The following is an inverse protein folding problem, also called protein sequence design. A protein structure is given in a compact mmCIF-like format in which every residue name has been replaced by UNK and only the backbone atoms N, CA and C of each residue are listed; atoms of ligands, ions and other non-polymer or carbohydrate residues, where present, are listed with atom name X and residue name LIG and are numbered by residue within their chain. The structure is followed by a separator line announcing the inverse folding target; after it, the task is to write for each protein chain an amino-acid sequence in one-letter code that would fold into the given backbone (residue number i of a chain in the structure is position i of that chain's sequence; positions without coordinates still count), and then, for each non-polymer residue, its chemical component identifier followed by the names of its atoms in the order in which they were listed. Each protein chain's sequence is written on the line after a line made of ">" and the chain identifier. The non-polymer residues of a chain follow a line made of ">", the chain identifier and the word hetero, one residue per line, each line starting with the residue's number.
data_IF_424606221455
#
_entry.id   IF_424606221455
#
_cell.length_a   1.000
_cell.length_b   1.000
_cell.length_c   1.000
_cell.angle_alpha   90.00
_cell.angle_beta   90.00
_cell.angle_gamma   90.00
#
_symmetry.space_group_name_H-M   'P 1'
#
loop_
_entity.id
_entity.type
_entity.pdbx_description
1 polymer ?
#
# COMPACT_ATOMS: atom_id res chain seq x y z
N UNK A 1 4.19 21.29 16.34
CA UNK A 1 5.05 21.45 14.93
C UNK A 1 5.20 20.67 13.72
N UNK A 2 5.53 19.09 13.56
CA UNK A 2 5.61 18.45 12.26
C UNK A 2 3.57 17.89 12.06
N UNK A 3 3.04 18.07 13.09
CA UNK A 3 1.19 17.57 12.70
C UNK A 3 0.98 18.58 11.89
N UNK A 4 1.55 19.92 11.69
CA UNK A 4 0.79 21.20 11.11
C UNK A 4 1.57 21.31 9.89
N UNK A 5 2.77 20.99 9.69
CA UNK A 5 3.50 20.78 8.20
C UNK A 5 3.67 20.12 6.81
N UNK A 6 2.76 18.60 7.62
CA UNK A 6 1.90 17.75 6.81
C UNK A 6 0.73 17.68 6.31
N UNK A 7 -0.43 18.59 7.00
CA UNK A 7 -1.61 18.89 7.51
C UNK A 7 -1.62 19.97 6.02
N UNK A 8 -0.84 20.91 5.91
CA UNK A 8 -0.36 21.43 5.51
C UNK A 8 -0.44 21.46 3.85
N UNK A 9 0.80 20.55 3.49
CA UNK A 9 1.13 19.97 2.90
C UNK A 9 -0.25 19.45 1.89
N UNK A 10 -0.78 18.62 2.45
CA UNK A 10 -2.15 18.01 1.66
C UNK A 10 -3.30 18.88 1.23
N UNK A 11 -3.46 20.00 2.41
CA UNK A 11 -4.32 21.10 1.86
C UNK A 11 -3.76 21.76 0.60
N UNK A 12 -2.24 22.12 0.52
CA UNK A 12 -1.96 22.70 -0.66
C UNK A 12 -1.79 21.87 -1.96
N UNK A 13 -2.21 20.40 -1.78
CA UNK A 13 -1.88 19.52 -2.93
C UNK A 13 -2.96 19.19 -3.21
N UNK A 14 -4.33 19.22 -2.67
CA UNK A 14 -5.68 18.56 -2.62
C UNK A 14 -6.98 20.25 -2.41
N UNK A 15 -6.55 20.69 -1.82
CA UNK A 15 -7.76 21.71 -1.86
C UNK A 15 -7.44 22.90 -2.00
N UNK A 16 -6.35 23.21 -1.77
CA UNK A 16 -6.07 24.84 -2.72
C UNK A 16 -4.56 25.02 -3.13
N UNK A 17 -4.24 24.69 -4.36
CA UNK A 17 -3.57 24.88 -5.16
C UNK A 17 -2.32 26.22 -5.43
N UNK A 18 -3.14 27.44 -4.94
CA UNK A 18 -2.29 28.95 -4.86
C UNK A 18 -1.37 28.79 -4.34
N UNK A 19 -1.06 28.30 -3.07
CA UNK A 19 0.03 27.68 -2.37
C UNK A 19 1.30 27.08 -3.03
N UNK A 20 1.05 26.25 -3.69
CA UNK A 20 1.80 25.33 -4.35
C UNK A 20 2.49 26.12 -5.81
N UNK A 21 1.98 27.28 -6.01
CA UNK A 21 2.47 27.89 -7.19
C UNK A 21 3.97 28.58 -6.63
N UNK A 22 4.20 28.73 -5.49
CA UNK A 22 5.56 29.36 -4.89
C UNK A 22 6.72 27.59 -4.66
N UNK A 23 6.31 26.87 -5.08
CA UNK A 23 7.01 25.42 -4.87
C UNK A 23 7.36 24.90 -5.99
N UNK A 24 6.22 25.76 -7.35
CA UNK A 24 6.48 24.66 -8.58
C UNK A 24 7.82 24.96 -8.90
N UNK A 25 8.61 25.95 -8.69
CA UNK A 25 10.11 25.93 -9.40
C UNK A 25 10.94 24.55 -8.71
N UNK A 26 10.62 24.17 -7.60
CA UNK A 26 11.61 22.92 -7.07
C UNK A 26 10.83 21.86 -7.71
N UNK A 27 9.27 22.02 -7.51
CA UNK A 27 8.56 20.90 -8.80
C UNK A 27 9.36 19.96 -9.82
N UNK A 28 9.42 21.31 -10.50
CA UNK A 28 10.29 21.01 -11.48
C UNK A 28 11.60 20.63 -11.92
N UNK A 29 12.19 20.98 -11.03
CA UNK A 29 13.30 20.33 -10.63
C UNK A 29 13.44 19.20 -10.10
N UNK A 30 13.02 19.06 -9.16
CA UNK A 30 12.72 17.27 -8.87
C UNK A 30 11.98 16.70 -9.54
N UNK A 31 10.87 16.75 -10.57
CA UNK A 31 10.39 16.17 -11.97
C UNK A 31 11.37 16.02 -12.66
N UNK A 32 12.68 16.45 -12.97
CA UNK A 32 13.71 16.78 -14.01
C UNK A 32 14.68 15.93 -13.38
N UNK A 33 15.28 15.74 -12.26
CA UNK A 33 15.72 14.81 -11.60
C UNK A 33 15.20 13.57 -11.63
N UNK A 34 14.09 13.43 -11.41
CA UNK A 34 13.39 11.93 -11.66
C UNK A 34 13.49 11.48 -12.65
N UNK A 35 13.03 12.37 -14.20
CA UNK A 35 13.54 11.77 -15.13
C UNK A 35 14.84 11.75 -15.62
N UNK A 36 15.98 12.17 -15.03
CA UNK A 36 16.90 11.94 -15.57
C UNK A 36 17.82 10.86 -15.16
N UNK A 37 16.99 10.21 -13.48
CA UNK A 37 17.43 9.28 -13.14
C UNK A 37 16.68 8.02 -13.97
N UNK A 38 15.91 8.32 -14.16
CA UNK A 38 14.89 7.10 -15.23
C UNK A 38 15.98 6.82 -16.68
N UNK A 39 16.31 7.77 -17.59
CA UNK A 39 16.97 7.93 -18.04
C UNK A 39 18.68 7.04 -18.16
N UNK A 40 18.96 7.60 -16.86
CA UNK A 40 20.34 7.16 -16.39
C UNK A 40 20.25 5.13 -16.51
N UNK A 41 19.30 4.94 -16.19
CA UNK A 41 18.91 3.32 -15.98
C UNK A 41 18.70 3.20 -17.33
N UNK A 42 18.09 3.65 -17.90
CA UNK A 42 17.30 3.60 -19.63
C UNK A 42 18.60 3.10 -20.42
N UNK A 43 19.63 3.87 -20.50
CA UNK A 43 20.78 4.02 -20.78
C UNK A 43 22.31 2.87 -20.23
N UNK A 44 22.05 2.08 -19.28
CA UNK A 44 22.68 0.93 -18.39
C UNK A 44 24.06 2.63 -17.76
N UNK A 45 23.64 3.38 -17.64
CA UNK A 45 24.67 4.03 -16.46
C UNK A 45 25.02 3.53 -15.29
N UNK A 46 23.35 3.67 -15.07
CA UNK A 46 23.18 2.74 -13.44
C UNK A 46 22.64 1.37 -13.73
N UNK A 47 23.31 0.20 -13.00
CA UNK A 47 22.79 -1.28 -13.36
C UNK A 47 21.50 -1.61 -12.94
N UNK A 48 20.94 -2.38 -13.56
CA UNK A 48 19.70 -2.80 -12.71
C UNK A 48 19.97 -4.30 -12.74
N UNK A 49 19.40 -5.09 -11.72
CA UNK A 49 19.41 -6.44 -11.06
C UNK A 49 18.39 -7.03 -12.07
N UNK A 50 18.51 -8.11 -13.03
CA UNK A 50 17.26 -9.07 -13.14
C UNK A 50 17.45 -10.36 -12.21
N UNK A 51 16.64 -11.05 -12.16
CA UNK A 51 16.27 -11.98 -11.15
C UNK A 51 16.03 -13.50 -11.80
N UNK A 52 16.00 -14.06 -11.51
CA UNK A 52 15.70 -15.54 -12.26
C UNK A 52 14.38 -15.72 -12.42
N UNK A 53 13.22 -15.14 -11.46
CA UNK A 53 11.87 -15.36 -11.47
C UNK A 53 11.30 -13.97 -11.72
N UNK A 54 9.87 -13.90 -12.42
CA UNK A 54 9.58 -12.71 -13.07
C UNK A 54 9.65 -11.76 -11.73
N UNK A 55 9.19 -11.16 -12.15
CA UNK A 55 8.80 -9.68 -10.92
C UNK A 55 7.55 -8.85 -11.15
N UNK A 56 6.83 -8.83 -10.61
CA UNK A 56 5.38 -8.03 -10.93
C UNK A 56 5.78 -6.78 -9.80
N UNK A 57 5.90 -5.50 -10.00
CA UNK A 57 6.30 -4.30 -9.13
C UNK A 57 4.71 -3.63 -9.44
N UNK A 58 4.07 -3.62 -7.82
CA UNK A 58 3.26 -3.19 -7.69
C UNK A 58 3.65 -1.52 -6.66
N UNK A 59 2.92 -0.37 -7.52
CA UNK A 59 3.46 1.14 -6.78
C UNK A 59 2.26 1.79 -6.79
N UNK A 60 2.55 3.11 -6.70
CA UNK A 60 2.06 4.35 -7.12
C UNK A 60 3.03 5.09 -7.42
N UNK A 61 2.60 6.75 -8.02
CA UNK A 61 3.54 7.79 -8.40
C UNK A 61 3.09 9.20 -7.75
N UNK A 62 2.05 8.75 -7.17
CA UNK A 62 1.50 10.05 -6.05
C UNK A 62 2.17 9.44 -4.26
N UNK A 63 2.20 10.13 -3.13
CA UNK A 63 2.07 10.13 -2.05
C UNK A 63 1.14 9.70 -0.94
N UNK A 64 0.76 8.87 -0.46
CA UNK A 64 -0.17 8.27 0.41
C UNK A 64 -0.70 6.97 0.36
N UNK A 65 -2.01 6.63 0.72
CA UNK A 65 -2.15 5.70 0.78
C UNK A 65 -3.50 4.99 -0.80
N UNK A 66 -3.09 4.24 -1.86
CA UNK A 66 -3.86 4.63 -2.40
C UNK A 66 -4.59 3.12 -3.06
N UNK A 67 -4.32 1.66 -1.90
CA UNK A 67 -4.79 0.64 -2.04
C UNK A 67 -3.80 -0.34 -2.57
N UNK A 68 -3.09 -0.29 -2.55
CA UNK A 68 -1.38 -1.04 -2.80
C UNK A 68 -1.50 -2.48 -2.01
N UNK A 69 -1.99 -2.41 -0.62
CA UNK A 69 -1.50 -3.51 0.63
C UNK A 69 -2.96 -4.26 -0.20
N UNK A 70 -4.01 -3.87 -0.32
CA UNK A 70 -5.17 -4.92 -0.31
C UNK A 70 -4.76 -5.62 -1.87
N UNK A 71 -4.66 -4.63 -2.78
CA UNK A 71 -4.23 -5.33 -4.23
C UNK A 71 -3.32 -6.54 -4.80
N UNK A 72 -2.17 -5.99 -3.27
CA UNK A 72 -0.68 -7.06 -3.37
C UNK A 72 -1.38 -8.76 -2.91
N UNK A 73 -1.89 -8.44 -1.86
CA UNK A 73 -2.64 -9.39 -1.32
C UNK A 73 -3.86 -10.11 -1.85
N UNK A 74 -4.28 -9.16 -2.54
CA UNK A 74 -5.57 -9.85 -3.47
C UNK A 74 -4.71 -10.92 -4.82
N UNK A 75 -3.86 -10.09 -5.06
CA UNK A 75 -3.17 -10.73 -6.39
C UNK A 75 -1.93 -11.73 -5.58
N UNK A 76 -1.83 -11.88 -4.32
CA UNK A 76 -0.95 -12.96 -4.27
C UNK A 76 -1.94 -14.37 -4.17
N UNK A 77 -3.17 -14.12 -3.60
CA UNK A 77 -4.31 -15.27 -3.36
C UNK A 77 -4.46 -15.60 -4.66
N UNK A 78 -4.78 -14.60 -5.97
CA UNK A 78 -4.87 -15.10 -7.33
C UNK A 78 -3.57 -16.05 -7.88
N UNK A 79 -2.79 -15.36 -7.68
CA UNK A 79 -0.94 -16.46 -7.72
C UNK A 79 -1.31 -18.04 -7.24
N UNK A 80 -1.66 -17.87 -6.16
CA UNK A 80 -1.54 -19.29 -5.45
C UNK A 80 -2.52 -19.94 -5.89
N UNK A 81 -4.09 -19.41 -6.42
CA UNK A 81 -5.14 -20.48 -7.02
C UNK A 81 -4.83 -20.35 -8.42
N UNK A 82 -3.66 -20.35 -9.18
CA UNK A 82 -3.30 -20.65 -10.41
C UNK A 82 -1.62 -21.06 -10.41
N UNK A 83 -1.76 -21.52 -8.92
CA UNK A 83 -0.45 -22.70 -9.30
C UNK A 83 0.91 -22.00 -8.69
N UNK A 84 1.30 -20.96 -8.81
CA UNK A 84 2.58 -19.82 -8.63
C UNK A 84 2.79 -19.96 -7.27
N UNK A 85 3.96 -19.79 -6.96
CA UNK A 85 4.64 -20.24 -5.58
C UNK A 85 5.10 -18.16 -5.44
N UNK A 86 4.12 -17.30 -4.88
CA UNK A 86 4.43 -16.32 -5.12
C UNK A 86 5.42 -16.03 -3.40
N UNK A 87 6.29 -15.04 -4.27
CA UNK A 87 7.30 -14.26 -2.86
C UNK A 87 6.90 -12.99 -2.73
N UNK A 88 7.03 -12.35 -2.02
CA UNK A 88 6.44 -10.83 -1.72
C UNK A 88 8.03 -10.05 -1.09
N UNK A 89 8.51 -9.03 -1.71
CA UNK A 89 9.56 -8.15 -1.10
C UNK A 89 9.16 -6.51 -0.84
N UNK A 90 9.25 -6.14 -0.10
CA UNK A 90 9.44 -4.54 0.81
C UNK A 90 10.32 -3.67 1.09
N UNK A 91 9.89 -2.68 1.34
CA UNK A 91 11.19 -1.72 1.61
C UNK A 91 10.73 -1.64 3.31
N UNK A 92 10.82 -2.55 3.79
CA UNK A 92 9.67 -2.64 5.42
C UNK A 92 10.33 -0.88 6.07
N UNK A 93 9.18 -0.11 5.06
CA UNK A 93 9.28 1.39 5.73
C UNK A 93 8.52 1.74 7.19
N UNK A 94 9.61 2.15 7.63
CA UNK A 94 9.13 2.06 9.02
C UNK A 94 9.58 1.54 10.25
N UNK A 95 10.59 0.32 9.37
CA UNK A 95 11.19 -0.72 10.54
C UNK A 95 12.44 -0.21 10.94
N UNK A 96 12.77 -0.43 11.77
CA UNK A 96 14.07 -0.18 12.64
C UNK A 96 14.62 -1.41 12.91
N UNK A 97 15.08 -2.44 12.01
CA UNK A 97 15.95 -3.32 12.05
C UNK A 97 17.45 -2.76 12.43
N UNK A 98 18.20 -3.80 13.00
CA UNK A 98 19.10 -3.61 13.47
C UNK A 98 20.34 -3.81 12.17
N UNK A 99 19.50 -4.76 11.21
CA UNK A 99 20.64 -5.21 10.34
C UNK A 99 19.52 -5.91 9.13
N UNK A 100 19.80 -5.52 7.64
CA UNK A 100 19.20 -5.95 6.26
C UNK A 100 20.26 -6.77 5.88
N UNK A 101 19.19 -7.67 5.01
CA UNK A 101 17.71 -7.90 4.75
C UNK A 101 16.94 -8.57 6.08
N UNK A 102 15.86 -8.50 6.42
CA UNK A 102 14.93 -8.85 7.26
C UNK A 102 14.02 -10.18 6.85
N UNK A 103 13.94 -11.29 6.88
CA UNK A 103 13.13 -12.44 7.06
C UNK A 103 11.80 -11.43 7.66
N UNK A 104 10.27 -11.61 7.16
CA UNK A 104 9.35 -11.90 8.37
C UNK A 104 8.60 -13.07 8.31
N UNK A 105 8.62 -13.30 9.18
CA UNK A 105 8.03 -14.29 10.25
C UNK A 105 6.60 -14.01 11.51
N UNK A 106 6.44 -15.16 12.15
CA UNK A 106 5.46 -14.82 12.89
C UNK A 106 6.01 -14.22 14.13
N UNK A 107 7.21 -14.13 14.25
CA UNK A 107 7.70 -13.32 15.65
C UNK A 107 8.08 -12.18 14.97
N UNK A 108 8.40 -11.56 13.88
CA UNK A 108 8.61 -10.38 13.36
C UNK A 108 7.13 -9.05 14.14
N UNK A 109 8.18 -8.26 14.61
CA UNK A 109 7.36 -6.91 14.97
C UNK A 109 7.11 -5.94 14.34
N UNK A 110 6.06 -5.18 14.22
CA UNK A 110 5.93 -3.92 13.16
C UNK A 110 7.07 -2.79 13.70
N UNK A 111 7.73 -2.90 14.55
CA UNK A 111 8.53 -1.92 14.58
C UNK A 111 10.31 -2.09 14.06
N UNK A 112 10.49 -3.75 13.74
CA UNK A 112 11.70 -4.03 13.01
C UNK A 112 11.06 -4.02 11.33
N UNK A 113 9.98 -4.64 11.06
CA UNK A 113 9.58 -4.71 9.75
C UNK A 113 9.12 -4.01 8.71
N UNK A 114 8.35 -2.67 9.58
CA UNK A 114 7.40 -2.00 9.26
C UNK A 114 5.69 -2.83 9.41
N UNK A 115 4.75 -1.83 9.81
CA UNK A 115 3.61 -2.15 9.94
C UNK A 115 2.77 -3.14 8.77
N UNK A 116 3.11 -2.22 7.32
CA UNK A 116 2.62 -3.27 6.43
C UNK A 116 3.15 -4.42 5.62
N UNK A 117 4.58 -3.93 5.64
CA UNK A 117 5.01 -5.82 5.33
C UNK A 117 4.47 -6.64 6.70
N UNK A 118 4.53 -6.39 7.67
CA UNK A 118 3.60 -7.41 8.86
C UNK A 118 2.32 -7.52 8.15
N UNK A 119 1.83 -6.57 7.82
CA UNK A 119 0.04 -6.95 7.83
C UNK A 119 0.38 -7.94 6.56
N UNK A 120 0.92 -7.32 5.38
CA UNK A 120 1.12 -8.19 3.90
C UNK A 120 1.54 -9.81 4.37
N UNK A 121 2.56 -9.60 4.97
CA UNK A 121 2.83 -11.27 5.14
C UNK A 121 1.90 -12.40 5.92
N UNK A 122 1.37 -11.46 7.19
CA UNK A 122 0.05 -12.37 7.80
C UNK A 122 -1.03 -12.58 6.81
N UNK A 123 -1.34 -11.73 6.29
CA UNK A 123 -2.90 -11.77 4.77
C UNK A 123 -2.83 -12.51 4.04
N UNK A 124 -1.39 -12.36 2.84
CA UNK A 124 -0.66 -13.08 2.24
C UNK A 124 -0.48 -15.13 2.25
N UNK A 125 0.05 -14.67 3.49
CA UNK A 125 0.61 -16.58 3.97
C UNK A 125 1.45 -16.73 3.02
N UNK A 126 2.55 -15.77 2.18
CA UNK A 126 3.25 -15.67 1.75
C UNK A 126 4.83 -15.69 2.22
N UNK A 127 5.51 -16.19 2.10
CA UNK A 127 7.24 -15.80 2.13
C UNK A 127 7.67 -14.42 1.92
N UNK A 128 8.27 -13.70 2.99
CA UNK A 128 7.92 -12.43 2.51
C UNK A 128 9.57 -11.95 3.40
N UNK A 129 10.57 -10.49 2.82
CA UNK A 129 11.62 -10.17 3.23
C UNK A 129 11.84 -8.93 2.57
N UNK A 130 12.31 -7.90 3.78
CA UNK A 130 12.18 -6.31 3.65
C UNK A 130 13.89 -6.02 3.40
N UNK A 131 14.19 -4.93 3.00
CA UNK A 131 15.24 -4.25 2.82
C UNK A 131 14.99 -3.03 2.50
N UNK A 132 15.65 -2.02 2.66
CA UNK A 132 15.97 -0.65 2.14
C UNK A 132 16.39 -0.84 0.31
N UNK A 133 16.83 -2.12 0.43
CA UNK A 133 17.45 -2.64 -0.68
C UNK A 133 16.53 -3.48 -1.29
N UNK A 134 15.77 -3.39 -2.12
CA UNK A 134 15.06 -4.28 -2.56
C UNK A 134 15.83 -5.56 -3.23
N UNK A 135 16.67 -5.40 -3.86
CA UNK A 135 17.95 -6.31 -4.50
C UNK A 135 18.23 -7.56 -3.44
N UNK A 136 18.16 -6.64 -2.21
CA UNK A 136 18.68 -7.58 -1.00
C UNK A 136 17.90 -8.55 -0.63
N UNK A 137 16.29 -7.71 -0.26
CA UNK A 137 15.57 -8.66 0.22
C UNK A 137 15.15 -9.88 -1.06
N UNK A 138 15.39 -9.36 -2.20
CA UNK A 138 14.62 -10.41 -3.29
C UNK A 138 15.90 -11.51 -3.16
N UNK A 139 17.16 -11.46 -3.04
CA UNK A 139 18.46 -12.50 -2.82
C UNK A 139 17.47 -13.27 -1.50
N UNK A 140 17.70 -12.66 -0.37
CA UNK A 140 17.20 -13.44 0.80
C UNK A 140 16.00 -14.23 0.68
N UNK A 141 14.95 -13.72 0.14
CA UNK A 141 13.63 -14.42 -0.91
C UNK A 141 13.81 -16.00 -1.28
N UNK A 142 14.73 -15.73 -2.05
CA UNK A 142 14.98 -16.64 -2.59
C UNK A 142 16.25 -17.69 -2.48
N UNK A 143 17.19 -17.52 -1.73
CA UNK A 143 17.71 -18.61 -0.64
C UNK A 143 16.76 -19.44 0.27
N UNK A 144 15.45 -18.39 0.72
CA UNK A 144 15.07 -18.85 1.58
C UNK A 144 13.89 -19.82 1.21
N UNK A 145 13.48 -20.03 0.36
CA UNK A 145 11.90 -20.04 -0.51
C UNK A 145 12.01 -20.16 -1.88
N UNK A 146 10.90 -21.22 -2.13
CA UNK A 146 10.58 -21.96 -3.51
C UNK A 146 9.75 -20.93 -4.63
N UNK A 147 9.59 -19.53 -3.87
CA UNK A 147 8.94 -18.87 -5.21
C UNK A 147 9.73 -18.69 -6.32
N UNK A 148 8.51 -19.26 -6.91
CA UNK A 148 8.85 -18.97 -8.51
C UNK A 148 8.47 -17.33 -9.32
N UNK A 149 7.38 -16.70 -8.29
CA UNK A 149 7.18 -15.49 -9.35
C UNK A 149 7.29 -14.22 -7.46
N UNK A 150 8.08 -13.20 -7.80
CA UNK A 150 7.90 -12.20 -6.74
C UNK A 150 7.05 -11.26 -7.24
N UNK A 151 6.70 -10.53 -6.02
CA UNK A 151 5.71 -9.46 -6.10
C UNK A 151 6.29 -8.45 -4.78
N UNK A 152 6.76 -7.24 -6.00
CA UNK A 152 7.41 -5.72 -5.02
C UNK A 152 6.38 -5.11 -4.70
N UNK A 153 6.31 -4.34 -3.48
CA UNK A 153 5.29 -3.75 -2.75
C UNK A 153 6.14 -2.42 -3.07
N UNK A 154 5.24 -1.25 -3.71
CA UNK A 154 5.93 0.37 -3.62
C UNK A 154 6.99 0.53 -4.27
N UNK A 155 7.46 -0.59 -5.26
CA UNK A 155 8.67 -0.17 -6.06
C UNK A 155 8.59 0.34 -7.26
N UNK A 156 7.75 0.98 -7.79
CA UNK A 156 7.84 1.94 -9.14
C UNK A 156 8.79 2.79 -9.14
N UNK A 157 9.50 3.26 -8.22
CA UNK A 157 10.55 4.07 -8.03
C UNK A 157 11.92 3.50 -7.89
N UNK A 158 11.34 1.77 -7.73
CA UNK A 158 13.26 1.37 -7.41
C UNK A 158 13.52 0.54 -8.88
N UNK A 159 13.83 1.62 -9.72
CA UNK A 159 14.69 1.21 -10.74
C UNK A 159 15.65 0.01 -11.06
N UNK A 160 16.50 0.40 -10.19
CA UNK A 160 17.55 -1.11 -9.89
C UNK A 160 17.26 -2.33 -10.36
N UNK A 161 15.85 -3.01 -9.76
CA UNK A 161 15.23 -4.01 -10.02
C UNK A 161 14.48 -3.95 -10.89
N UNK A 162 15.28 -4.70 -12.35
CA UNK A 162 14.39 -5.09 -13.21
C UNK A 162 13.07 -6.05 -12.82
N UNK A 163 12.16 -5.83 -14.32
CA UNK A 163 10.84 -6.33 -13.64
C UNK A 163 9.97 -6.55 -15.12
N UNK A 164 8.94 -7.43 -15.16
CA UNK A 164 8.09 -8.19 -15.80
C UNK A 164 6.84 -7.30 -16.14
N UNK A 165 6.22 -7.26 -14.89
CA UNK A 165 5.02 -6.59 -15.44
C UNK A 165 4.92 -5.11 -14.03
N UNK A 166 4.81 -4.41 -14.58
CA UNK A 166 4.96 -3.29 -13.66
C UNK A 166 2.49 -2.46 -13.49
N UNK A 167 2.46 -2.44 -12.21
CA UNK A 167 1.23 -1.87 -11.87
C UNK A 167 1.22 -0.81 -11.30
N UNK A 168 0.16 -0.21 -11.93
CA UNK A 168 0.11 1.45 -10.80
C UNK A 168 -1.22 1.64 -10.18
N UNK A 169 -1.05 1.69 -9.28
CA UNK A 169 -2.35 1.93 -8.12
C UNK A 169 -2.64 3.53 -7.81
N UNK A 170 -4.11 4.08 -8.82
CA UNK A 170 -4.33 5.38 -8.04
C UNK A 170 -5.29 5.42 -7.27
N UNK A 171 -5.28 6.52 -6.67
CA UNK A 171 -6.33 6.89 -5.44
C UNK A 171 -8.01 7.53 -6.38
N UNK A 172 -8.97 6.41 -6.87
CA UNK A 172 -9.66 7.24 -7.94
C UNK A 172 -10.30 8.56 -7.14
N UNK A 173 -10.33 8.72 -5.98
CA UNK A 173 -11.32 10.21 -5.23
C UNK A 173 -10.10 11.43 -5.31
N UNK A 174 -8.84 11.03 -5.01
CA UNK A 174 -7.92 12.05 -4.96
C UNK A 174 -7.05 12.42 -6.19
N UNK A 175 -6.91 11.42 -7.11
CA UNK A 175 -5.79 11.27 -8.36
C UNK A 175 -4.95 11.53 -8.29
N UNK A 176 -4.31 12.83 -8.99
CA UNK A 176 -3.08 13.36 -8.77
C UNK A 176 -2.44 15.06 -8.10
N UNK A 177 -4.41 14.63 -7.68
CA UNK A 177 -4.20 16.22 -6.61
C UNK A 177 -4.09 17.08 -7.79
N UNK A 178 -3.24 18.47 -7.47
CA UNK A 178 -2.79 19.49 -8.48
C UNK A 178 -1.83 19.05 -9.71
N UNK A 179 -1.23 17.76 -9.50
CA UNK A 179 -0.53 17.52 -11.14
C UNK A 179 1.01 17.60 -10.41
N UNK A 180 1.31 18.44 -9.74
CA UNK A 180 2.83 18.50 -9.79
C UNK A 180 3.89 18.02 -8.57
N UNK A 181 4.73 17.62 -9.33
CA UNK A 181 5.70 16.68 -8.48
C UNK A 181 6.11 17.41 -7.15
N UNK A 182 6.65 16.49 -6.33
CA UNK A 182 7.12 17.08 -5.09
C UNK A 182 7.91 18.06 -5.35
N UNK A 183 8.30 18.94 -4.21
CA UNK A 183 7.08 19.37 -2.88
C UNK A 183 5.60 20.31 -3.61
N UNK A 184 5.77 20.58 -4.60
CA UNK A 184 4.40 21.20 -5.35
C UNK A 184 3.34 20.83 -5.24
N UNK A 185 3.55 19.65 -5.63
CA UNK A 185 2.05 18.56 -5.49
C UNK A 185 2.67 16.79 -4.78
N UNK A 186 1.56 16.31 -4.84
CA UNK A 186 1.69 14.85 -4.40
C UNK A 186 2.72 13.97 -5.16
N UNK A 187 3.05 14.31 -6.35
CA UNK A 187 3.63 13.21 -7.36
C UNK A 187 5.06 13.27 -6.96
N UNK A 188 5.28 11.59 -6.74
CA UNK A 188 6.45 11.46 -6.64
C UNK A 188 7.24 10.65 -7.89
N UNK A 189 6.40 10.93 -9.28
CA UNK A 189 6.79 10.72 -10.50
C UNK A 189 5.99 11.66 -11.67
N UNK A 190 6.04 12.03 -12.40
CA UNK A 190 5.26 12.73 -13.32
C UNK A 190 3.96 11.24 -13.98
N UNK A 191 3.06 12.52 -14.53
CA UNK A 191 1.94 11.80 -14.65
C UNK A 191 2.17 10.49 -15.99
N UNK A 192 3.19 11.14 -17.08
CA UNK A 192 3.39 10.48 -18.01
C UNK A 192 3.97 9.47 -18.00
N UNK A 193 4.87 8.97 -16.16
CA UNK A 193 4.84 7.27 -15.91
C UNK A 193 3.88 6.73 -16.31
N UNK A 194 2.83 6.77 -16.32
CA UNK A 194 2.16 5.63 -16.46
C UNK A 194 1.29 4.91 -17.78
N UNK A 195 2.18 5.73 -19.07
CA UNK A 195 2.04 5.74 -20.08
C UNK A 195 3.06 4.19 -20.28
N UNK A 196 4.08 4.15 -19.61
CA UNK A 196 5.19 3.15 -19.26
C UNK A 196 4.59 2.11 -18.72
N UNK A 197 3.56 1.99 -17.78
CA UNK A 197 3.30 0.61 -16.90
C UNK A 197 2.34 -0.04 -18.16
N UNK A 198 2.32 -1.31 -17.48
CA UNK A 198 1.20 -2.43 -17.91
C UNK A 198 -0.02 -2.10 -17.37
N UNK A 199 -0.71 -2.10 -16.45
CA UNK A 199 -1.37 -2.10 -16.02
C UNK A 199 -1.69 -0.71 -14.92
N UNK A 200 -3.01 0.12 -14.97
CA UNK A 200 -3.43 1.11 -14.17
C UNK A 200 -4.43 0.48 -13.35
N UNK A 201 -4.64 0.21 -12.21
CA UNK A 201 -5.88 -0.09 -11.05
C UNK A 201 -5.88 1.21 -10.47
N UNK A 202 -7.20 1.49 -10.58
CA UNK A 202 -7.94 2.79 -10.20
C UNK A 202 -8.93 2.36 -8.17
N UNK A 203 -8.10 2.74 -7.40
CA UNK A 203 -8.82 2.58 -6.15
C UNK A 203 -10.52 3.38 -5.99
N UNK A 204 -11.27 2.71 -6.68
CA UNK A 204 -12.42 3.51 -6.58
C UNK A 204 -13.26 3.17 -8.17
N UNK A 205 -13.37 4.42 -8.54
CA UNK A 205 -14.74 4.19 -10.13
C UNK A 205 -13.20 4.68 -11.22
N UNK A 206 -13.30 3.84 -11.97
CA UNK A 206 -12.34 4.26 -13.51
C UNK A 206 -12.91 5.41 -13.85
N UNK A 207 -11.66 6.66 -14.63
CA UNK A 207 -11.86 7.30 -15.07
C UNK A 207 -11.46 7.68 -17.07
N UNK A 208 -10.92 6.81 -17.50
CA UNK A 208 -9.98 6.76 -18.49
C UNK A 208 -10.32 4.91 -18.71
N UNK A 209 -10.24 4.39 -20.48
CA UNK A 209 -10.50 3.00 -20.61
C UNK A 209 -9.37 1.96 -20.63
N UNK A 210 -8.38 2.80 -20.33
CA UNK A 210 -7.15 1.88 -20.41
C UNK A 210 -6.76 1.66 -18.71
N UNK A 211 -8.05 2.08 -17.91
CA UNK A 211 -7.74 1.33 -16.36
C UNK A 211 -8.45 0.65 -16.24
N UNK A 212 -8.26 -0.18 -14.85
CA UNK A 212 -8.98 -1.13 -14.24
C UNK A 212 -10.04 -0.14 -12.51
N UNK A 213 -10.70 -0.55 -12.56
CA UNK A 213 -11.83 0.35 -11.46
C UNK A 213 -11.31 -0.98 -10.42
N UNK A 214 -11.17 -1.31 -9.06
CA UNK A 214 -11.10 -2.00 -8.30
C UNK A 214 -11.93 -1.06 -6.72
N UNK A 215 -12.43 -2.15 -6.31
CA UNK A 215 -13.46 -1.79 -5.16
C UNK A 215 -12.34 -2.41 -3.61
N UNK A 216 -12.31 -1.52 -2.51
CA UNK A 216 -11.87 -1.99 -1.29
C UNK A 216 -13.38 -2.48 -0.25
N UNK A 217 -14.06 -3.36 0.07
CA UNK A 217 -14.61 -3.70 1.10
C UNK A 217 -14.02 -4.34 1.86
N UNK A 218 -15.31 -4.59 2.74
CA UNK A 218 -14.99 -4.92 3.92
C UNK A 218 -16.45 -5.18 5.39
N UNK A 219 -17.10 -6.00 5.51
CA UNK A 219 -18.26 -5.92 6.18
C UNK A 219 -18.35 -6.44 7.09
N UNK A 220 -17.43 -6.93 7.98
CA UNK A 220 -17.07 -7.82 8.73
C UNK A 220 -15.80 -7.15 9.95
N UNK A 221 -16.13 -7.05 11.53
CA UNK A 221 -15.17 -6.31 12.67
C UNK A 221 -14.35 -7.59 13.06
N UNK A 222 -13.57 -7.59 13.52
CA UNK A 222 -12.83 -8.65 13.95
C UNK A 222 -12.22 -7.82 15.63
N UNK A 223 -12.56 -8.87 16.77
CA UNK A 223 -12.08 -7.89 17.77
C UNK A 223 -10.51 -8.79 18.02
N UNK A 224 -9.77 -7.61 18.43
CA UNK A 224 -8.25 -7.50 18.32
C UNK A 224 -7.94 -8.48 19.96
N UNK A 225 -8.42 -9.10 20.70
CA UNK A 225 -8.01 -10.06 21.91
C UNK A 225 -8.73 -11.11 21.52
N UNK A 226 -10.06 -10.78 21.40
CA UNK A 226 -10.70 -12.48 21.37
C UNK A 226 -10.82 -13.26 20.16
N UNK A 227 -10.23 -12.34 18.89
CA UNK A 227 -11.00 -12.94 17.01
C UNK A 227 -11.92 -13.03 17.20
N UNK A 228 -13.32 -13.13 17.90
CA UNK A 228 -14.36 -12.57 17.50
C UNK A 228 -14.90 -11.89 16.33
N UNK A 229 -15.41 -12.35 15.62
CA UNK A 229 -15.88 -11.82 14.19
C UNK A 229 -17.65 -11.35 14.16
N UNK A 230 -17.86 -10.14 14.18
CA UNK A 230 -19.43 -9.64 13.87
C UNK A 230 -19.55 -8.33 12.60
N UNK A 231 -20.55 -8.85 12.18
CA UNK A 231 -20.96 -8.13 11.39
C UNK A 231 -20.64 -6.38 11.48
N UNK A 232 -20.31 -5.62 10.67
CA UNK A 232 -20.49 -4.05 10.73
C UNK A 232 -21.56 -3.45 11.44
N UNK A 233 -22.46 -4.10 10.94
CA UNK A 233 -24.24 -3.61 10.66
C UNK A 233 -24.65 -3.56 12.49
N UNK A 234 -23.89 -5.07 12.90
CA UNK A 234 -24.32 -5.46 14.43
C UNK A 234 -23.73 -3.88 15.66
N UNK A 235 -22.79 -3.13 14.69
CA UNK A 235 -22.34 -1.50 15.88
C UNK A 235 -23.08 -0.56 15.52
N UNK A 236 -24.26 -0.78 14.71
CA UNK A 236 -25.04 0.34 14.23
C UNK A 236 -25.84 0.80 15.25
N UNK A 237 -26.50 -0.07 16.51
CA UNK A 237 -27.24 -0.28 17.53
C UNK A 237 -26.91 0.37 18.93
N UNK A 238 -25.78 -0.12 18.67
CA UNK A 238 -24.51 0.50 19.78
C UNK A 238 -23.92 1.59 19.85
N UNK A 239 -23.73 2.38 18.84
CA UNK A 239 -23.08 3.15 18.24
C UNK A 239 -21.28 2.86 18.63
N UNK A 240 -20.49 3.81 18.21
CA UNK A 240 -19.38 3.29 17.86
C UNK A 240 -18.36 4.77 17.57
N UNK A 241 -16.84 4.26 17.76
CA UNK A 241 -15.82 5.12 17.81
C UNK A 241 -15.24 4.31 16.21
N UNK A 242 -14.60 5.67 15.60
CA UNK A 242 -13.62 4.96 14.29
C UNK A 242 -12.60 5.66 14.34
N UNK A 243 -11.26 5.25 14.34
CA UNK A 243 -9.91 5.38 14.54
C UNK A 243 -8.95 5.10 13.19
N UNK A 244 -8.25 6.12 12.41
CA UNK A 244 -7.43 5.50 11.32
C UNK A 244 -6.55 6.66 11.31
N UNK A 245 -4.98 5.64 11.33
CA UNK A 245 -4.09 6.63 11.11
C UNK A 245 -3.23 5.96 9.87
N UNK A 246 -3.58 6.55 8.43
CA UNK A 246 -3.25 5.81 7.64
C UNK A 246 -3.73 7.45 6.18
N UNK A 247 -2.98 6.87 5.03
CA UNK A 247 -2.70 7.92 4.45
C UNK A 247 -4.26 8.84 3.89
N UNK A 248 -5.05 7.56 3.69
CA UNK A 248 -6.32 8.59 3.60
C UNK A 248 -7.71 8.46 5.24
N UNK A 249 -7.62 8.52 5.69
CA UNK A 249 -8.80 7.78 6.72
C UNK A 249 -10.27 8.52 6.21
N UNK A 250 -10.63 9.11 5.56
CA UNK A 250 -11.69 9.45 5.34
C UNK A 250 -11.98 8.44 4.37
N UNK A 251 -11.06 7.46 3.60
CA UNK A 251 -12.13 6.10 3.13
C UNK A 251 -12.45 5.14 4.38
N UNK A 252 -11.57 5.16 4.96
CA UNK A 252 -12.01 3.95 6.39
C UNK A 252 -13.35 4.62 7.00
N UNK A 253 -13.87 5.78 7.47
CA UNK A 253 -14.86 6.44 8.13
C UNK A 253 -16.15 6.05 6.56
N UNK A 254 -15.52 6.86 5.10
CA UNK A 254 -16.83 6.16 4.45
C UNK A 254 -16.99 4.66 4.50
N UNK A 255 -16.15 4.05 4.53
CA UNK A 255 -16.45 2.35 4.74
C UNK A 255 -17.34 2.39 5.26
N UNK A 256 -17.19 2.80 6.73
CA UNK A 256 -17.97 2.34 7.45
C UNK A 256 -19.09 3.05 7.53
N UNK A 257 -19.42 4.24 7.46
CA UNK A 257 -20.75 4.67 6.38
C UNK A 257 -21.92 3.81 5.90
N UNK A 258 -21.06 3.81 4.59
CA UNK A 258 -21.74 3.11 3.63
C UNK A 258 -22.14 1.66 4.45
N UNK A 259 -21.60 0.58 5.17
CA UNK A 259 -22.19 0.26 5.95
C UNK A 259 -23.03 0.16 7.14
N UNK A 260 -23.70 1.85 7.17
CA UNK A 260 -24.86 1.81 7.97
C UNK A 260 -24.24 2.53 9.72
N UNK A 261 -23.40 2.50 9.49
CA UNK A 261 -22.56 2.70 10.91
C UNK A 261 -22.37 4.44 10.89
N UNK A 262 -22.72 5.42 12.24
CA UNK A 262 -22.30 6.25 12.91
C UNK A 262 -21.88 6.24 13.57
N UNK A 263 -20.04 6.76 12.98
CA UNK A 263 -19.43 6.97 14.36
C UNK A 263 -18.54 7.71 13.92
N UNK A 264 -18.25 8.19 16.07
CA UNK A 264 -17.46 9.03 16.29
C UNK A 264 -15.66 9.37 15.66
N UNK A 265 -15.65 9.82 14.84
CA UNK A 265 -14.27 9.81 14.02
C UNK A 265 -12.59 10.31 14.66
N UNK A 266 -11.78 9.77 14.56
CA UNK A 266 -10.65 10.02 14.98
C UNK A 266 -9.44 9.81 13.93
N UNK A 267 -9.09 10.74 13.15
CA UNK A 267 -8.12 10.89 12.72
C UNK A 267 -6.40 10.91 12.98
N UNK A 268 -5.70 10.37 12.51
CA UNK A 268 -4.22 10.18 13.12
C UNK A 268 -3.38 10.70 11.44
N UNK A 269 -2.18 10.75 11.77
CA UNK A 269 -1.46 10.78 11.08
C UNK A 269 -0.80 9.43 10.33
N UNK A 270 -0.26 8.88 9.29
CA UNK A 270 -0.39 7.66 8.61
C UNK A 270 1.37 7.54 9.49
N UNK A 271 1.43 6.24 9.70
CA UNK A 271 2.77 5.59 10.42
C UNK A 271 2.44 6.19 11.88
N UNK A 272 1.35 6.54 12.33
CA UNK A 272 1.24 7.00 14.01
C UNK A 272 1.48 6.21 14.79
N UNK A 273 2.56 6.17 15.47
CA UNK A 273 3.01 5.11 16.65
C UNK A 273 1.64 5.11 18.12
N UNK A 274 0.73 4.53 18.12
CA UNK A 274 -0.28 4.36 18.97
C UNK A 274 0.20 3.93 20.13
N UNK A 275 -0.28 4.66 21.28
CA UNK A 275 -0.26 4.68 22.89
C UNK A 275 -1.35 4.38 23.09
N UNK A 276 -1.45 3.81 24.28
CA UNK A 276 -2.84 2.96 24.76
C UNK A 276 -3.89 4.49 25.45
N UNK A 277 -3.70 5.60 25.77
CA UNK A 277 -4.27 6.65 25.76
C UNK A 277 -5.05 6.72 24.72
N UNK A 278 -4.41 6.78 23.18
CA UNK A 278 -4.86 7.14 21.99
C UNK A 278 -6.02 6.62 21.64
N UNK A 279 -6.40 5.30 22.06
CA UNK A 279 -7.50 4.12 21.96
C UNK A 279 -8.08 3.94 23.17
N UNK A 280 -7.83 4.49 24.24
CA UNK A 280 -8.62 4.32 25.12
C UNK A 280 -9.93 5.55 25.79
N UNK A 281 -10.93 5.06 25.71
CA UNK A 281 -12.32 6.20 26.25
C UNK A 281 -13.17 6.05 27.13
N UNK A 282 -13.81 6.76 27.67
CA UNK A 282 -14.57 7.03 28.51
C UNK A 282 -15.01 6.00 28.87
N UNK A 283 -16.03 6.06 28.06
CA UNK A 283 -17.16 5.19 27.79
C UNK A 283 -16.80 3.81 27.12
N UNK A 284 -17.95 2.85 26.92
CA UNK A 284 -17.48 1.65 26.57
C UNK A 284 -18.10 1.32 24.82
N UNK A 285 -18.34 2.58 24.35
CA UNK A 285 -18.31 2.32 23.09
C UNK A 285 -17.04 1.30 22.09
N UNK A 286 -17.41 0.47 21.43
CA UNK A 286 -16.61 -0.21 20.49
C UNK A 286 -16.02 0.90 19.95
N UNK A 287 -14.25 0.38 19.69
CA UNK A 287 -13.55 1.56 18.94
C UNK A 287 -13.13 0.10 17.46
N UNK A 288 -13.38 0.79 16.47
CA UNK A 288 -13.26 0.25 15.09
C UNK A 288 -11.83 1.30 14.66
N UNK A 289 -10.82 0.12 13.73
CA UNK A 289 -9.80 0.53 13.57
C UNK A 289 -9.45 -0.20 12.29
N UNK A 290 -8.31 0.52 11.82
CA UNK A 290 -8.18 0.03 10.12
C UNK A 290 -6.85 -1.41 10.78
N UNK A 291 -6.84 -2.50 9.74
CA UNK A 291 -6.37 -3.24 9.94
C UNK A 291 -4.68 -3.16 10.26
N UNK A 292 -4.38 -2.10 9.22
CA UNK A 292 -2.87 -1.21 9.63
C UNK A 292 -2.69 -0.54 11.25
N UNK A 293 -3.38 -0.46 11.63
CA UNK A 293 -3.68 0.85 13.25
C UNK A 293 -3.51 -0.50 14.12
N UNK A 294 -4.21 -1.72 13.94
CA UNK A 294 -4.71 -2.80 14.62
C UNK A 294 -3.20 -3.45 14.82
N UNK A 295 -2.28 -3.58 13.95
CA UNK A 295 -0.93 -4.36 14.08
C UNK A 295 -0.22 -3.62 15.24
N UNK A 296 -0.35 -2.34 14.91
CA UNK A 296 0.25 -1.73 16.74
C UNK A 296 -0.38 -1.83 17.60
N UNK A 297 -1.49 -1.75 18.04
CA UNK A 297 -2.18 -1.21 19.44
C UNK A 297 -2.74 -3.13 19.87
N UNK A 298 -2.40 -4.11 19.51
CA UNK A 298 -2.59 -5.56 20.18
C UNK A 298 -1.95 -5.51 21.55
N UNK A 299 -0.13 -5.08 21.26
CA UNK A 299 0.09 -5.16 22.98
C UNK A 299 -0.63 -4.59 23.77
N UNK A 300 -1.75 -4.02 23.88
CA UNK A 300 -2.45 -2.82 25.09
C UNK A 300 -3.85 -2.74 24.42
N UNK A 301 -4.55 -3.54 23.49
CA UNK A 301 -5.75 -3.41 23.16
C UNK A 301 -6.26 -4.25 24.33
N UNK A 302 -7.80 -3.74 24.16
CA UNK A 302 -8.84 -4.54 25.29
C UNK A 302 -10.01 -5.11 24.66
N UNK A 303 -10.88 -5.89 24.88
CA UNK A 303 -12.57 -6.00 24.19
C UNK A 303 -13.37 -4.95 23.30
N UNK A 304 -13.01 -4.00 23.61
CA UNK A 304 -14.05 -2.61 23.30
C UNK A 304 -12.92 -2.65 21.65
N UNK A 305 -12.02 -2.87 21.27
CA UNK A 305 -10.97 -3.02 20.21
C UNK A 305 -11.48 -3.66 18.95
N UNK A 306 -11.74 -2.98 17.81
CA UNK A 306 -11.93 -4.14 16.82
C UNK A 306 -11.13 -3.07 15.31
N UNK A 307 -11.12 -4.07 14.97
CA UNK A 307 -10.75 -4.30 13.07
C UNK A 307 -11.16 -4.75 12.44
N UNK A 308 -11.63 -3.86 11.20
CA UNK A 308 -11.99 -4.15 10.18
C UNK A 308 -11.01 -4.42 8.87
N UNK A 309 -11.07 -6.11 8.92
CA UNK A 309 -10.43 -6.26 7.22
C UNK A 309 -10.90 -6.15 6.15
N UNK A 310 -9.98 -5.56 4.88
CA UNK A 310 -10.75 -5.12 3.71
C UNK A 310 -9.98 -6.15 2.83
N UNK A 311 -10.98 -6.37 1.89
CA UNK A 311 -10.28 -6.80 0.33
C UNK A 311 -10.49 -6.07 -1.13
N UNK A 312 -9.42 -6.46 -1.66
CA UNK A 312 -9.56 -5.68 -2.93
C UNK A 312 -10.48 -6.94 -3.88
N UNK A 313 -11.84 -6.32 -4.70
CA UNK A 313 -12.14 -6.66 -5.49
C UNK A 313 -12.13 -5.74 -6.91
N UNK A 314 -11.00 -6.33 -7.45
CA UNK A 314 -10.54 -5.42 -9.08
C UNK A 314 -11.78 -5.95 -10.29
N UNK A 315 -12.29 -5.02 -11.37
CA UNK A 315 -13.02 -5.50 -12.04
C UNK A 315 -12.43 -6.46 -12.67
N UNK A 316 -13.75 -7.20 -13.16
CA UNK A 316 -13.44 -8.48 -14.47
C UNK A 316 -12.52 -8.28 -15.85
N UNK A 317 -11.77 -9.24 -15.54
CA UNK A 317 -10.74 -9.22 -16.98
C UNK A 317 -9.75 -8.79 -16.63
N UNK A 318 -9.30 -8.26 -15.14
CA UNK A 318 -8.26 -7.43 -15.14
C UNK A 318 -6.98 -8.85 -14.82
N UNK A 319 -7.43 -9.89 -13.63
CA UNK A 319 -6.96 -11.13 -13.48
C UNK A 319 -6.61 -11.71 -14.78
N UNK A 320 -7.68 -11.96 -15.93
CA UNK A 320 -7.55 -12.68 -16.77
C UNK A 320 -6.30 -11.76 -17.88
N UNK A 321 -6.13 -10.75 -18.06
CA UNK A 321 -5.30 -10.14 -18.60
C UNK A 321 -3.73 -10.03 -18.39
N UNK A 322 -3.31 -10.00 -16.66
CA UNK A 322 -2.18 -9.93 -15.94
C UNK A 322 -2.03 -11.42 -16.14
N UNK A 323 -2.75 -12.06 -15.95
CA UNK A 323 -1.78 -14.02 -15.59
C UNK A 323 -1.84 -14.04 -17.71
N UNK A 324 -2.39 -13.73 -18.64
CA UNK A 324 -2.02 -13.69 -19.90
C UNK A 324 -0.34 -13.06 -20.11
N UNK A 325 -0.05 -11.98 -19.68
CA UNK A 325 0.91 -11.24 -19.44
C UNK A 325 2.47 -11.87 -19.26
N UNK A 326 1.68 -12.58 -17.45
CA UNK A 326 2.51 -13.29 -16.69
C UNK A 326 3.08 -14.24 -17.50
N UNK A 327 1.84 -15.50 -18.41
CA UNK A 327 2.70 -16.21 -19.21
C UNK A 327 3.36 -16.26 -20.14
N UNK A 328 2.88 -14.78 -20.80
CA UNK A 328 3.76 -14.59 -22.06
C UNK A 328 5.48 -14.30 -21.46
N UNK A 329 5.45 -13.61 -20.58
CA UNK A 329 6.32 -13.33 -20.01
C UNK A 329 7.72 -14.70 -20.07
N UNK A 330 6.93 -15.50 -19.19
CA UNK A 330 7.32 -16.77 -18.75
C UNK A 330 8.05 -17.51 -19.95
N UNK A 331 7.50 -17.50 -20.80
CA UNK A 331 7.80 -18.23 -22.17
C UNK A 331 8.84 -18.08 -22.94
N UNK A 332 8.54 -16.36 -22.72
CA UNK A 332 10.08 -15.79 -23.60
C UNK A 332 11.11 -16.03 -22.56
N UNK A 333 11.59 -16.34 -21.46
CA UNK A 333 12.44 -16.63 -20.79
C UNK A 333 13.23 -17.85 -20.67
N UNK A 334 12.45 -18.69 -21.40
CA UNK A 334 12.94 -19.94 -21.82
C UNK A 334 13.50 -20.51 -23.17
N UNK A 335 13.13 -19.55 -23.67
CA UNK A 335 14.24 -19.89 -25.03
C UNK A 335 15.28 -19.12 -24.94
#
# INVERSE_FOLDING_TARGET
>A
MKKTLSRWLLDVWYKDPFIGVWLMPLGFLFSDFVKFRKFLYRIGVLKKHTLPVPVIVIGNITVGGTGKTPLIIWLAGLLKDEGFKPGIISRGYGGQAESWPQWVDANSTAENVGDEALLIAKQSGCPMAVSPTRIDAAKLLLEKSDCNVILSDDGLQHYALNRDIEIAVIDGERRFGNSYCLPAGPLREPIERLQSVDFIVVNGEKTEDNEFSMQITGNTAVNLVTGQQKPLQEFSAIGCRALAGIGNPDRFFKLLESAGLTCKTHSFPDHYKFQRSDISFPDSEPVLMTEKDAVKCMTFASDQHWYVPVKAVPEAGFAEQLLKLLRENLSSKTD
#
